data_IF_059666063588
#
_entry.id   IF_059666063588
#
_cell.length_a   1.000
_cell.length_b   1.000
_cell.length_c   1.000
_cell.angle_alpha   90.00
_cell.angle_beta   90.00
_cell.angle_gamma   90.00
#
_symmetry.space_group_name_H-M   'P 1'
#
loop_
_entity.id
_entity.type
_entity.pdbx_description
1 polymer ?
#
# COMPACT_ATOMS: atom_id res chain seq x y z
N UNK A 1 -16.08 -4.41 2.90
CA UNK A 1 -15.61 -3.68 1.72
C UNK A 1 -15.36 -2.09 1.82
N UNK A 2 -16.40 -1.65 2.61
CA UNK A 2 -17.14 -0.08 2.88
C UNK A 2 -16.15 0.18 4.44
N UNK A 3 -16.00 -0.76 4.85
CA UNK A 3 -14.96 -0.53 6.42
C UNK A 3 -13.81 -0.07 6.09
N UNK A 4 -12.79 -1.01 4.91
CA UNK A 4 -11.51 -0.71 4.48
C UNK A 4 -11.46 0.93 3.72
N UNK A 5 -12.49 1.30 3.03
CA UNK A 5 -12.41 2.88 2.29
C UNK A 5 -12.70 3.42 3.61
N UNK A 6 -13.55 3.49 4.10
CA UNK A 6 -14.03 4.81 5.11
C UNK A 6 -12.60 5.05 6.02
N UNK A 7 -11.93 3.56 6.78
CA UNK A 7 -10.57 3.51 7.62
C UNK A 7 -9.33 4.24 7.07
N UNK A 8 -9.33 4.13 5.47
CA UNK A 8 -7.97 4.72 4.70
C UNK A 8 -8.82 5.93 4.29
N UNK A 9 -10.33 6.72 4.18
CA UNK A 9 -10.34 7.83 4.14
C UNK A 9 -10.14 8.55 4.86
N UNK A 10 -10.86 8.00 6.28
CA UNK A 10 -10.55 8.86 7.74
C UNK A 10 -9.26 9.39 8.20
N UNK A 11 -8.01 8.99 7.56
CA UNK A 11 -6.30 9.11 7.58
C UNK A 11 -6.12 9.82 6.51
N UNK A 12 -7.02 10.14 5.33
CA UNK A 12 -6.46 10.88 3.94
C UNK A 12 -6.93 11.82 4.12
N UNK A 13 -7.97 12.13 4.90
CA UNK A 13 -8.89 13.59 4.82
C UNK A 13 -7.85 14.51 6.13
N UNK A 14 -7.66 14.26 6.73
CA UNK A 14 -7.18 15.24 7.64
C UNK A 14 -5.78 15.80 7.51
N UNK A 15 -4.89 14.65 6.26
CA UNK A 15 -3.29 14.93 5.86
C UNK A 15 -4.23 15.87 5.04
N UNK A 16 -4.89 15.59 4.09
CA UNK A 16 -5.47 16.48 3.10
C UNK A 16 -5.58 18.10 3.49
N UNK A 17 -6.81 17.80 4.81
CA UNK A 17 -7.33 19.09 4.95
C UNK A 17 -5.52 19.60 5.30
N UNK A 18 -4.87 19.64 6.69
CA UNK A 18 -3.90 19.99 6.60
C UNK A 18 -2.84 20.50 5.91
N UNK A 19 -2.79 19.82 4.54
CA UNK A 19 -2.25 19.88 3.77
C UNK A 19 -2.58 21.14 2.71
N UNK A 20 -4.13 21.59 2.43
CA UNK A 20 -4.88 22.78 2.35
C UNK A 20 -4.37 24.00 3.30
N UNK A 21 -5.03 23.49 4.33
CA UNK A 21 -4.33 24.98 5.33
C UNK A 21 -2.92 24.98 5.98
N UNK A 22 -1.94 24.61 5.59
CA UNK A 22 -0.58 24.94 5.13
C UNK A 22 -1.10 25.78 3.68
N UNK A 23 -1.15 25.73 2.73
CA UNK A 23 -1.33 25.87 1.25
C UNK A 23 -1.96 27.41 1.28
N UNK A 24 -2.79 27.99 1.88
CA UNK A 24 -3.57 28.65 2.37
C UNK A 24 -3.38 29.46 3.48
N UNK A 25 -2.33 29.33 4.26
CA UNK A 25 -1.76 29.95 5.10
C UNK A 25 -2.49 30.34 6.71
N UNK A 26 -4.11 29.37 6.67
CA UNK A 26 -4.86 29.15 7.68
C UNK A 26 -4.17 29.41 9.15
N UNK A 27 -2.59 28.98 9.30
CA UNK A 27 -2.04 29.59 10.61
C UNK A 27 -0.54 29.78 10.54
N UNK A 28 -0.89 31.54 10.88
CA UNK A 28 0.39 31.90 10.26
C UNK A 28 1.86 31.95 10.98
N UNK A 29 1.41 31.23 12.50
CA UNK A 29 2.34 31.27 13.23
C UNK A 29 3.41 29.69 12.85
N UNK A 30 2.94 28.82 11.74
CA UNK A 30 3.39 27.76 11.73
C UNK A 30 4.28 28.41 10.03
N UNK A 31 3.16 28.67 9.63
CA UNK A 31 4.27 29.49 8.10
C UNK A 31 5.28 30.19 8.25
N UNK A 32 5.35 31.38 9.29
CA UNK A 32 6.52 32.35 9.23
C UNK A 32 7.64 31.48 9.73
N UNK A 33 7.50 30.24 10.49
CA UNK A 33 8.85 29.55 11.12
C UNK A 33 9.36 28.69 9.92
N UNK A 34 8.44 28.92 9.27
CA UNK A 34 8.95 27.37 7.60
C UNK A 34 9.93 27.72 6.72
N UNK A 35 11.21 27.16 6.25
CA UNK A 35 12.42 27.33 5.68
C UNK A 35 11.96 27.82 3.93
N UNK A 36 12.08 28.75 3.96
CA UNK A 36 11.83 29.18 2.64
C UNK A 36 11.85 28.37 1.10
N UNK A 37 12.86 27.18 1.55
CA UNK A 37 13.09 26.36 0.50
C UNK A 37 11.36 25.49 0.60
N UNK A 38 11.00 24.97 1.45
CA UNK A 38 9.73 24.20 2.02
C UNK A 38 8.70 25.44 1.59
N UNK A 39 8.42 26.51 2.11
CA UNK A 39 7.47 27.44 1.76
C UNK A 39 6.93 27.36 -0.08
N UNK A 40 7.89 27.48 -0.94
CA UNK A 40 8.10 27.47 -2.31
C UNK A 40 7.83 25.94 -2.73
N UNK A 41 8.22 24.83 -2.25
CA UNK A 41 8.20 23.41 -2.77
C UNK A 41 6.62 23.02 -1.87
N UNK A 42 6.13 23.84 -1.33
CA UNK A 42 4.97 22.94 -0.47
C UNK A 42 4.05 22.92 -1.66
N UNK A 43 3.34 23.49 -2.75
CA UNK A 43 2.45 23.23 -3.52
C UNK A 43 2.56 21.94 -4.33
N UNK A 44 3.65 21.14 -4.55
CA UNK A 44 3.75 20.49 -4.68
C UNK A 44 4.05 18.86 -3.59
N UNK A 45 3.74 19.00 -2.99
CA UNK A 45 4.35 18.21 -2.25
C UNK A 45 3.01 16.66 -2.60
N UNK A 46 2.19 16.76 -2.75
CA UNK A 46 1.53 15.49 -3.24
C UNK A 46 2.06 14.72 -4.50
N UNK A 47 2.71 15.28 -5.56
CA UNK A 47 3.35 14.96 -6.42
C UNK A 47 4.81 14.43 -5.93
N UNK A 48 5.31 14.41 -4.42
CA UNK A 48 6.74 14.03 -3.93
C UNK A 48 6.12 12.64 -3.22
N UNK A 49 4.63 12.96 -2.96
CA UNK A 49 3.99 11.54 -2.26
C UNK A 49 3.90 10.88 -3.02
N UNK A 50 3.01 10.96 -4.23
CA UNK A 50 3.20 9.54 -5.14
C UNK A 50 3.78 9.53 -5.63
N UNK A 51 5.02 9.92 -5.88
CA UNK A 51 6.60 9.55 -6.54
C UNK A 51 6.95 8.42 -5.63
N UNK A 52 7.39 9.13 -3.78
CA UNK A 52 7.62 8.15 -2.77
C UNK A 52 7.37 6.84 -3.09
N UNK A 53 5.66 7.17 -3.12
CA UNK A 53 5.04 5.59 -2.84
C UNK A 53 4.97 5.22 -4.52
N UNK A 54 5.01 5.64 -5.30
CA UNK A 54 5.62 4.72 -6.71
C UNK A 54 6.83 4.25 -6.55
N UNK A 55 7.80 4.94 -6.16
CA UNK A 55 9.17 4.23 -5.98
C UNK A 55 9.42 3.15 -4.64
N UNK A 56 8.19 3.17 -3.84
CA UNK A 56 8.48 2.05 -2.73
C UNK A 56 7.78 0.90 -3.18
N UNK A 57 6.89 0.84 -4.05
CA UNK A 57 5.94 -0.03 -4.95
C UNK A 57 7.03 -0.73 -5.65
N UNK A 58 7.67 0.40 -6.69
CA UNK A 58 8.69 -0.50 -7.87
C UNK A 58 10.06 -1.49 -6.69
N UNK A 59 10.12 -0.94 -5.92
CA UNK A 59 11.32 -1.05 -4.81
C UNK A 59 10.52 -2.65 -4.36
N UNK A 60 9.34 -2.57 -3.61
CA UNK A 60 9.17 -3.84 -3.04
C UNK A 60 8.62 -5.10 -4.06
N UNK A 61 8.07 -4.82 -5.29
CA UNK A 61 8.18 -5.16 -6.64
C UNK A 61 9.53 -6.14 -6.83
N UNK A 62 10.06 -5.19 -6.99
CA UNK A 62 11.66 -5.66 -7.63
C UNK A 62 12.34 -6.60 -6.29
N UNK A 63 12.07 -6.10 -5.03
CA UNK A 63 12.28 -7.69 -4.06
C UNK A 63 11.88 -8.64 -4.19
N UNK A 64 10.40 -8.60 -4.32
CA UNK A 64 9.40 -9.42 -4.46
C UNK A 64 9.64 -10.28 -5.32
N UNK A 65 10.04 -10.15 -6.41
CA UNK A 65 10.38 -10.96 -7.57
C UNK A 65 11.53 -11.59 -7.74
N UNK A 66 12.97 -10.79 -7.17
CA UNK A 66 14.40 -11.37 -6.71
C UNK A 66 14.12 -12.83 -5.63
N UNK A 67 13.25 -12.31 -5.01
CA UNK A 67 13.05 -13.19 -3.57
C UNK A 67 12.29 -14.17 -4.37
N UNK A 68 11.78 -14.07 -5.85
CA UNK A 68 10.40 -15.62 -5.74
C UNK A 68 9.36 -15.91 -4.47
N UNK A 69 8.92 -14.97 -3.58
CA UNK A 69 8.11 -15.22 -2.94
C UNK A 69 6.85 -15.67 -3.24
N UNK A 70 6.22 -15.56 -3.97
CA UNK A 70 4.82 -15.60 -5.13
C UNK A 70 4.88 -16.85 -5.30
N UNK A 71 5.93 -18.29 -5.57
CA UNK A 71 6.34 -19.08 -6.02
C UNK A 71 6.25 -20.16 -4.85
N UNK A 72 6.85 -20.11 -3.76
CA UNK A 72 6.85 -20.32 -2.62
C UNK A 72 5.21 -20.98 -1.80
N UNK A 73 4.62 -19.35 -1.53
CA UNK A 73 3.80 -19.23 -1.10
C UNK A 73 2.37 -19.70 -2.08
N UNK A 74 2.92 -19.85 -3.33
CA UNK A 74 1.40 -20.11 -4.00
C UNK A 74 1.60 -22.04 -4.48
N UNK A 75 2.96 -22.45 -4.07
CA UNK A 75 2.91 -23.74 -4.57
C UNK A 75 2.93 -24.54 -3.07
N UNK A 76 2.87 -23.95 -2.10
CA UNK A 76 2.18 -24.58 -0.81
C UNK A 76 1.11 -24.28 -0.10
N UNK A 77 0.04 -23.71 -1.10
CA UNK A 77 -1.43 -23.93 -1.08
C UNK A 77 -1.72 -24.42 -2.23
N UNK A 78 -1.58 -24.22 -3.95
CA UNK A 78 -1.81 -25.62 -4.47
C UNK A 78 -1.23 -26.72 -4.25
N UNK A 79 -0.32 -27.64 -3.78
CA UNK A 79 -0.08 -29.01 -2.97
C UNK A 79 -1.20 -29.07 -1.68
N UNK A 80 -1.83 -27.98 -0.95
CA UNK A 80 -2.26 -28.34 0.08
C UNK A 80 -4.04 -28.71 -0.64
N UNK A 81 -4.35 -28.40 -1.58
CA UNK A 81 -5.29 -28.26 -2.61
C UNK A 81 -5.27 -29.70 -3.38
N UNK A 82 -4.14 -29.67 -3.28
CA UNK A 82 -3.97 -31.37 -4.53
C UNK A 82 -4.10 -32.26 -3.17
N UNK A 83 -3.21 -31.84 -2.65
CA UNK A 83 -3.24 -33.34 -1.00
C UNK A 83 -4.82 -33.64 -0.62
N UNK A 84 -5.56 -32.32 -0.41
CA UNK A 84 -7.80 -32.63 -0.18
C UNK A 84 -8.21 -33.36 -1.30
N UNK A 85 -7.96 -33.16 -2.91
CA UNK A 85 -8.14 -33.58 -3.65
C UNK A 85 -7.89 -34.92 -3.52
N UNK A 86 -6.85 -35.19 -3.80
CA UNK A 86 -5.95 -36.78 -3.50
C UNK A 86 -7.04 -37.58 -2.53
N UNK A 87 -7.08 -36.93 -1.21
CA UNK A 87 -7.23 -37.44 -0.24
C UNK A 87 -9.07 -37.82 -0.35
N UNK A 88 -9.86 -36.75 -1.29
CA UNK A 88 -11.47 -37.36 -1.47
C UNK A 88 -11.41 -37.86 -2.61
N UNK A 89 -10.56 -38.31 -3.23
CA UNK A 89 -10.77 -39.29 -5.20
C UNK A 89 -9.93 -40.51 -4.03
N UNK A 90 -9.60 -40.65 -3.47
CA UNK A 90 -9.25 -42.06 -2.55
C UNK A 90 -10.32 -42.52 -1.53
N UNK A 91 -10.75 -41.47 -0.75
CA UNK A 91 -12.66 -42.04 -0.58
C UNK A 91 -13.65 -42.25 -1.11
N UNK A 92 -13.66 -42.04 -2.67
CA UNK A 92 -14.20 -42.33 -3.80
C UNK A 92 -13.97 -43.65 -4.16
N UNK A 93 -13.34 -43.74 -4.08
CA UNK A 93 -11.90 -45.47 -4.13
C UNK A 93 -11.75 -45.02 -6.10
N UNK A 94 -11.64 -43.80 -6.66
CA UNK A 94 -11.03 -43.45 -7.89
C UNK A 94 -9.96 -43.69 -8.20
N UNK A 95 -8.92 -43.93 -7.15
CA UNK A 95 -7.57 -44.03 -7.15
C UNK A 95 -7.16 -44.48 -5.59
N UNK A 96 -6.33 -45.62 -5.53
CA UNK A 96 -5.70 -46.33 -4.61
C UNK A 96 -5.08 -45.59 -3.91
#
# INVERSE_FOLDING_TARGET
MATQLALFLSLLLPLFLIWLGLVNEWIPIINQNLPLVISKNIKYAPIYGIFGIGVYVFISMVIGVITFNECKAAHVDLMKEVEETKRELRQRKIID
#
